data_IF_722887520385
#
_entry.id   IF_722887520385
#
_cell.length_a   1.000
_cell.length_b   1.000
_cell.length_c   1.000
_cell.angle_alpha   90.00
_cell.angle_beta   90.00
_cell.angle_gamma   90.00
#
_symmetry.space_group_name_H-M   'P 1'
#
loop_
_entity.id
_entity.type
_entity.pdbx_description
1 polymer ?
#
# COMPACT_ATOMS: atom_id res chain seq x y z
N UNK A 1 -5.31 -43.30 -0.86
CA UNK A 1 -5.72 -42.12 -0.98
C UNK A 1 -5.52 -41.38 -2.38
N UNK A 2 -4.03 -41.57 -2.84
CA UNK A 2 -4.40 -41.16 -4.05
C UNK A 2 -4.78 -42.64 -5.24
N UNK A 3 -4.98 -43.72 -5.37
CA UNK A 3 -5.49 -44.61 -5.97
C UNK A 3 -7.05 -44.97 -6.00
N UNK A 4 -7.95 -43.93 -5.24
CA UNK A 4 -9.15 -44.11 -5.10
C UNK A 4 -9.63 -42.86 -6.03
N UNK A 5 -9.08 -41.86 -6.21
CA UNK A 5 -9.43 -40.89 -6.68
C UNK A 5 -8.95 -40.42 -8.10
N UNK A 6 -7.88 -41.38 -8.16
CA UNK A 6 -7.03 -41.10 -9.81
C UNK A 6 -6.32 -40.01 -10.30
N UNK A 7 -6.02 -39.45 -8.61
CA UNK A 7 -5.31 -37.76 -8.79
C UNK A 7 -3.87 -38.27 -8.62
N UNK A 8 -2.82 -37.80 -9.77
CA UNK A 8 -1.26 -37.74 -9.81
C UNK A 8 -1.09 -37.65 -8.55
N UNK A 9 -0.28 -38.37 -7.70
CA UNK A 9 0.66 -38.28 -6.63
C UNK A 9 1.24 -36.74 -6.49
N UNK A 10 1.18 -36.07 -7.53
CA UNK A 10 1.92 -34.55 -7.80
C UNK A 10 0.88 -33.77 -7.53
N UNK A 11 -0.30 -33.75 -7.55
CA UNK A 11 -1.55 -32.76 -7.96
C UNK A 11 -1.55 -33.08 -6.33
N UNK A 12 -2.13 -34.39 -5.34
CA UNK A 12 -2.07 -34.62 -4.36
C UNK A 12 -1.39 -33.10 -2.80
N UNK A 13 -0.08 -33.11 -3.42
CA UNK A 13 1.03 -32.80 -2.49
C UNK A 13 0.35 -30.80 -2.61
N UNK A 14 0.08 -30.71 -4.30
CA UNK A 14 -0.10 -29.47 -4.68
C UNK A 14 -1.82 -28.72 -4.37
N UNK A 15 -2.43 -29.59 -4.29
CA UNK A 15 -3.74 -29.45 -4.07
C UNK A 15 -4.02 -29.30 -2.31
N UNK A 16 -2.93 -30.15 -1.29
CA UNK A 16 -3.06 -29.90 -0.08
C UNK A 16 -2.54 -28.94 0.29
N UNK A 17 -1.25 -28.21 -0.42
CA UNK A 17 -0.42 -27.47 -0.60
C UNK A 17 -1.32 -25.74 0.02
N UNK A 18 -2.67 -25.69 -1.42
CA UNK A 18 -2.89 -24.60 -1.98
C UNK A 18 -4.54 -24.59 -0.99
N UNK A 19 -4.90 -25.57 -0.49
CA UNK A 19 -5.54 -25.81 0.30
C UNK A 19 -5.19 -25.30 1.99
N UNK A 20 -3.73 -25.14 2.24
CA UNK A 20 -2.67 -25.05 3.51
C UNK A 20 -3.41 -23.41 3.29
N UNK A 21 -4.67 -22.47 3.91
CA UNK A 21 -4.98 -21.89 4.53
C UNK A 21 -4.35 -19.93 4.30
N UNK A 22 -5.38 -18.75 3.94
CA UNK A 22 -4.99 -18.07 3.38
C UNK A 22 -4.15 -17.55 4.71
N UNK A 23 -2.59 -17.20 4.40
CA UNK A 23 -1.86 -16.65 5.58
C UNK A 23 -2.52 -15.54 6.28
N UNK A 24 -2.90 -16.38 7.40
CA UNK A 24 -3.81 -14.94 7.88
C UNK A 24 -3.05 -13.89 8.73
N UNK A 25 -1.74 -13.76 8.92
CA UNK A 25 -0.95 -12.41 8.89
C UNK A 25 -0.81 -11.60 7.09
N UNK A 26 -1.23 -12.31 6.74
CA UNK A 26 -0.87 -11.59 5.02
C UNK A 26 -2.45 -10.69 5.12
N UNK A 27 -3.22 -11.63 5.60
CA UNK A 27 -4.95 -10.80 5.29
C UNK A 27 -4.65 -9.51 6.41
N UNK A 28 -4.35 -9.58 7.87
CA UNK A 28 -4.32 -8.85 8.31
C UNK A 28 -3.74 -7.46 7.99
N UNK A 29 -2.34 -8.01 7.26
CA UNK A 29 -1.22 -6.61 6.57
C UNK A 29 -2.18 -5.84 5.71
N UNK A 30 -2.96 -6.71 4.61
CA UNK A 30 -3.64 -6.15 3.68
C UNK A 30 -4.93 -4.99 4.64
N UNK A 31 -4.77 -5.68 5.29
CA UNK A 31 -6.57 -5.03 6.08
C UNK A 31 -5.82 -3.54 7.02
N UNK A 32 -4.93 -3.73 7.28
CA UNK A 32 -4.13 -2.60 8.05
C UNK A 32 -3.40 -1.54 7.06
N UNK A 33 -2.98 -2.27 5.52
CA UNK A 33 -2.20 -1.08 4.58
C UNK A 33 -3.55 -0.41 3.74
N UNK A 34 -4.71 -1.19 3.98
CA UNK A 34 -6.29 -0.78 3.48
C UNK A 34 -6.53 0.90 4.08
N UNK A 35 -6.52 0.47 5.79
CA UNK A 35 -6.66 1.45 6.53
C UNK A 35 -5.84 2.76 6.53
N UNK A 36 -4.50 2.22 6.55
CA UNK A 36 -3.56 3.52 6.57
C UNK A 36 -3.29 4.13 5.17
N UNK A 37 -3.96 3.50 4.30
CA UNK A 37 -4.16 4.29 2.61
C UNK A 37 -5.23 5.18 2.72
N UNK A 38 -6.66 4.73 3.34
CA UNK A 38 -7.63 5.23 3.52
C UNK A 38 -7.50 6.68 3.99
N UNK A 39 -6.92 6.45 5.25
CA UNK A 39 -6.61 7.51 6.01
C UNK A 39 -5.93 8.73 5.83
N UNK A 40 -5.02 8.17 4.81
CA UNK A 40 -4.09 9.17 3.97
C UNK A 40 -4.89 10.02 2.59
N UNK A 41 -6.01 9.54 2.91
CA UNK A 41 -6.64 9.66 1.85
C UNK A 41 -6.08 9.12 -0.20
N UNK A 42 -5.59 8.13 0.32
CA UNK A 42 -5.01 7.87 -1.15
C UNK A 42 -3.23 8.63 -1.43
N UNK A 43 -2.89 9.62 -0.83
CA UNK A 43 -1.49 10.32 -0.93
C UNK A 43 -0.71 9.28 -0.54
N UNK A 44 -0.38 8.45 0.72
CA UNK A 44 0.38 8.04 0.92
C UNK A 44 1.00 7.00 0.30
N UNK A 45 2.24 6.87 -0.14
CA UNK A 45 2.98 6.04 -0.68
C UNK A 45 3.93 4.78 0.29
N UNK A 46 3.79 3.83 -0.59
CA UNK A 46 5.08 2.71 0.48
C UNK A 46 6.05 3.01 1.32
N UNK A 47 6.40 4.00 1.26
CA UNK A 47 7.38 4.94 2.38
C UNK A 47 6.77 5.32 3.52
N UNK A 48 5.71 6.12 2.93
CA UNK A 48 4.48 6.31 4.22
C UNK A 48 3.64 5.49 5.03
N UNK A 49 3.47 4.62 4.49
CA UNK A 49 2.55 3.29 4.87
C UNK A 49 4.07 2.12 5.93
N UNK A 50 5.10 2.45 5.39
CA UNK A 50 5.69 1.30 6.53
C UNK A 50 6.10 2.40 7.51
N UNK A 51 6.53 3.85 7.58
CA UNK A 51 6.66 4.65 8.67
C UNK A 51 5.32 4.62 9.79
N UNK A 52 4.04 4.71 9.02
CA UNK A 52 2.76 4.47 9.71
C UNK A 52 2.61 3.15 10.56
N UNK A 53 2.93 2.36 9.67
CA UNK A 53 3.16 0.43 10.12
C UNK A 53 4.20 0.22 11.30
N UNK A 54 5.28 1.09 11.41
CA UNK A 54 5.99 0.98 12.75
C UNK A 54 5.90 1.47 13.37
N UNK A 55 5.07 2.73 13.52
CA UNK A 55 4.80 3.57 14.74
C UNK A 55 3.42 2.75 15.08
N UNK A 56 2.86 1.86 14.25
CA UNK A 56 1.65 1.20 14.93
C UNK A 56 2.91 -0.35 15.90
N UNK A 57 3.59 -0.85 15.90
CA UNK A 57 4.55 -1.89 16.34
C UNK A 57 4.89 -3.15 15.06
N UNK A 58 4.20 -2.80 14.05
CA UNK A 58 4.06 -3.69 12.98
C UNK A 58 5.96 -3.72 12.10
N UNK A 59 6.66 -4.59 12.15
CA UNK A 59 7.97 -4.61 11.96
C UNK A 59 7.82 -5.39 10.07
N UNK A 60 7.37 -4.19 9.30
CA UNK A 60 7.01 -4.98 8.09
C UNK A 60 8.38 -3.82 7.56
N UNK A 61 8.65 -4.70 6.58
CA UNK A 61 9.93 -4.43 5.44
C UNK A 61 8.90 -3.39 4.13
N UNK A 62 9.87 -2.18 3.70
CA UNK A 62 9.29 -1.76 2.48
C UNK A 62 8.99 -2.86 1.22
N UNK A 63 9.54 -3.80 1.32
CA UNK A 63 9.44 -4.29 -0.10
C UNK A 63 8.26 -5.65 0.11
N UNK A 64 7.45 -5.82 1.49
CA UNK A 64 6.32 -6.38 1.77
C UNK A 64 5.16 -5.74 1.82
N UNK A 65 5.14 -4.08 2.37
CA UNK A 65 4.39 -3.36 1.76
C UNK A 65 4.34 -3.02 0.34
N UNK A 66 5.14 -3.29 -0.57
CA UNK A 66 4.89 -2.60 -1.97
C UNK A 66 4.65 -3.42 -2.42
N UNK A 67 4.54 -5.21 -2.18
CA UNK A 67 3.78 -6.26 -2.78
C UNK A 67 2.69 -5.80 -2.03
N UNK A 68 2.30 -5.62 -1.27
CA UNK A 68 0.73 -5.47 -1.01
C UNK A 68 -0.20 -4.68 -1.06
N UNK A 69 0.57 -3.62 -1.37
CA UNK A 69 -0.20 -2.43 -1.80
C UNK A 69 -0.32 -3.06 -3.72
N UNK A 70 0.53 -3.53 -4.48
CA UNK A 70 0.32 -3.78 -5.67
C UNK A 70 -0.64 -4.75 -5.54
N UNK A 71 -0.88 -5.44 -4.96
CA UNK A 71 -1.87 -7.13 -4.80
C UNK A 71 -3.51 -6.28 -4.56
N UNK A 72 -3.66 -5.09 -3.62
CA UNK A 72 -4.62 -4.51 -3.37
C UNK A 72 -4.81 -3.80 -4.44
N UNK A 73 -4.05 -3.68 -5.32
CA UNK A 73 -4.43 -2.27 -6.59
C UNK A 73 -4.24 -0.72 -6.30
N UNK A 74 -3.98 -0.83 -5.02
CA UNK A 74 -3.54 1.06 -4.52
C UNK A 74 -2.40 1.54 -5.16
N UNK A 75 -2.63 2.43 -5.85
CA UNK A 75 -1.99 3.75 -6.67
C UNK A 75 -2.20 4.81 -6.29
N UNK A 76 -0.78 5.40 -4.74
CA UNK A 76 -0.73 6.38 -5.05
C UNK A 76 -1.00 7.54 -5.70
N UNK A 77 -1.92 8.72 -5.81
CA UNK A 77 -2.49 9.38 -6.11
C UNK A 77 -1.67 11.04 -5.86
N UNK A 78 -0.54 10.94 -6.10
CA UNK A 78 0.45 12.27 -5.95
C UNK A 78 0.33 13.53 -6.13
N UNK A 79 -1.14 14.15 -5.53
CA UNK A 79 -1.28 15.41 -6.43
C UNK A 79 -0.01 16.05 -7.25
N UNK A 80 -0.24 16.13 -8.74
CA UNK A 80 0.79 16.92 -9.47
C UNK A 80 0.83 18.05 -8.69
N UNK A 81 2.29 18.74 -8.43
CA UNK A 81 2.42 20.05 -7.56
C UNK A 81 1.42 21.08 -8.67
N UNK A 82 0.30 21.71 -8.15
CA UNK A 82 -0.11 22.82 -8.26
C UNK A 82 0.63 24.16 -8.41
N UNK A 83 1.32 24.24 -9.04
CA UNK A 83 2.35 25.89 -9.42
C UNK A 83 1.29 26.43 -8.23
N UNK A 84 1.21 27.11 -7.25
CA UNK A 84 0.93 28.45 -6.64
C UNK A 84 1.74 29.56 -7.57
N UNK A 85 1.25 30.13 -8.85
CA UNK A 85 1.88 31.44 -9.19
C UNK A 85 2.03 32.15 -8.25
N UNK A 86 3.04 32.86 -7.55
CA UNK A 86 2.90 33.84 -6.24
C UNK A 86 3.33 34.86 -7.42
N UNK A 87 1.80 36.24 -7.00
CA UNK A 87 1.46 37.23 -7.59
C UNK A 87 2.60 38.35 -7.12
N UNK A 88 3.34 38.43 -7.99
CA UNK A 88 4.36 39.93 -7.25
C UNK A 88 3.46 40.70 -6.67
N UNK A 89 3.23 41.61 -5.32
CA UNK A 89 2.81 42.67 -5.01
C UNK A 89 3.10 44.04 -5.28
N UNK A 90 3.07 44.33 -6.31
CA UNK A 90 3.88 45.88 -6.42
C UNK A 90 2.72 46.68 -5.95
N UNK A 91 3.44 47.36 -4.77
CA UNK A 91 2.92 48.06 -3.87
C UNK A 91 2.90 49.64 -4.80
N UNK A 92 2.04 50.75 -4.40
CA UNK A 92 2.19 52.14 -5.06
C UNK A 92 3.36 52.63 -4.72
N UNK A 93 4.08 53.09 -5.04
CA UNK A 93 5.47 53.86 -4.85
C UNK A 93 4.75 55.02 -4.71
N UNK A 94 4.48 56.12 -3.50
CA UNK A 94 4.40 56.87 -3.33
C UNK A 94 4.97 58.05 -3.31
N UNK A 95 5.18 58.19 -4.51
CA UNK A 95 6.17 59.52 -5.19
C UNK A 95 5.49 60.62 -4.40
N UNK A 96 6.31 61.27 -3.13
CA UNK A 96 6.13 62.60 -2.83
C UNK A 96 7.40 63.40 -3.43
N UNK A 97 6.80 64.93 -3.81
CA UNK A 97 7.74 66.08 -4.05
C UNK A 97 8.89 66.60 -3.69
#
# INVERSE_FOLDING_TARGET
MCEVFETPRSCYYDHCLQRRAPNSERVRLRSRVNELFGQSRGTAGSRSIVSMMQADGEQIGRFKVRSLMRELGLISKQQARMLIKKQQWSGPTFRTF
#
